data_IF_345867759840
#
_entry.id   IF_345867759840
#
_cell.length_a   1.000
_cell.length_b   1.000
_cell.length_c   1.000
_cell.angle_alpha   90.00
_cell.angle_beta   90.00
_cell.angle_gamma   90.00
#
_symmetry.space_group_name_H-M   'P 1'
#
loop_
_entity.id
_entity.type
_entity.pdbx_description
1 polymer ?
#
# COMPACT_ATOMS: atom_id res chain seq x y z
N UNK A 1 -9.26 -3.57 -16.46
CA UNK A 1 -8.95 -2.35 -15.95
C UNK A 1 -9.68 -2.23 -14.02
N UNK A 2 -9.36 -1.26 -13.71
CA UNK A 2 -9.58 -1.52 -12.27
C UNK A 2 -11.48 -0.84 -11.91
N UNK A 3 -11.86 -0.16 -13.14
CA UNK A 3 -13.44 0.36 -12.90
C UNK A 3 -14.28 -1.52 -13.42
N UNK A 4 -13.49 -2.52 -14.20
CA UNK A 4 -14.66 -3.84 -14.48
C UNK A 4 -14.35 -4.61 -13.51
N UNK A 5 -13.21 -4.43 -12.47
CA UNK A 5 -13.24 -5.29 -11.11
C UNK A 5 -13.91 -4.66 -10.38
N UNK A 6 -15.16 -5.10 -9.73
CA UNK A 6 -15.88 -3.98 -8.70
C UNK A 6 -15.99 -4.23 -7.32
N UNK A 7 -14.75 -3.54 -6.97
CA UNK A 7 -13.65 -3.95 -5.88
C UNK A 7 -15.10 -3.28 -4.74
N UNK A 8 -15.76 -3.50 -3.68
CA UNK A 8 -16.17 -3.47 -2.21
C UNK A 8 -15.24 -3.06 -1.53
N UNK A 9 -15.14 -1.77 -0.73
CA UNK A 9 -14.59 -1.50 -0.02
C UNK A 9 -15.37 -1.21 1.32
N UNK A 10 -15.03 -1.13 2.58
CA UNK A 10 -15.45 -1.24 3.59
C UNK A 10 -15.91 0.38 3.66
N UNK A 11 -17.58 0.30 4.37
CA UNK A 11 -17.46 1.99 4.58
C UNK A 11 -16.90 2.89 5.29
N UNK A 12 -16.96 4.47 5.37
CA UNK A 12 -16.04 4.82 5.38
C UNK A 12 -14.52 4.52 5.22
N UNK A 13 -13.96 4.22 4.56
CA UNK A 13 -12.91 3.47 3.88
C UNK A 13 -12.37 4.91 3.35
N UNK A 14 -10.96 5.22 3.44
CA UNK A 14 -10.18 6.36 2.94
C UNK A 14 -8.95 5.74 1.87
N UNK A 15 -9.22 6.63 0.72
CA UNK A 15 -8.55 5.72 -0.21
C UNK A 15 -7.63 6.72 -0.79
N UNK A 16 -6.42 6.59 -1.20
CA UNK A 16 -4.97 7.67 -1.82
C UNK A 16 -5.25 6.72 -2.94
N UNK A 17 -5.24 7.57 -4.17
CA UNK A 17 -5.28 7.51 -5.41
C UNK A 17 -3.75 7.68 -5.63
N UNK A 18 -3.26 7.16 -6.51
CA UNK A 18 -2.14 7.61 -7.52
C UNK A 18 -2.23 7.87 -8.44
N UNK A 19 -1.78 8.81 -9.38
CA UNK A 19 -2.11 9.25 -10.96
C UNK A 19 -2.75 8.48 -11.55
N UNK A 20 -1.99 7.46 -11.89
CA UNK A 20 -2.93 6.49 -12.48
C UNK A 20 -4.42 6.15 -12.27
N UNK A 21 -4.57 6.70 -11.29
CA UNK A 21 -6.45 6.36 -10.95
C UNK A 21 -7.13 7.01 -10.86
N UNK A 22 -7.00 8.67 -11.19
CA UNK A 22 -7.52 9.67 -11.24
C UNK A 22 -8.97 9.58 -11.75
N UNK A 23 -9.71 8.68 -12.31
CA UNK A 23 -10.77 8.69 -12.80
C UNK A 23 -11.84 7.55 -12.01
N UNK A 24 -10.61 7.20 -10.91
CA UNK A 24 -11.12 6.15 -10.33
C UNK A 24 -12.53 6.71 -8.63
N UNK A 25 -13.64 6.93 -8.99
CA UNK A 25 -14.47 7.19 -7.79
C UNK A 25 -15.64 6.21 -7.48
N UNK A 26 -15.11 5.00 -6.61
CA UNK A 26 -16.32 4.38 -6.15
C UNK A 26 -17.17 5.28 -5.24
N UNK A 27 -18.48 5.25 -4.96
CA UNK A 27 -19.46 5.24 -4.62
C UNK A 27 -19.24 5.25 -3.00
N UNK A 28 -19.71 6.34 -2.14
CA UNK A 28 -19.61 6.02 -0.66
C UNK A 28 -18.22 6.03 -0.01
N UNK A 29 -17.36 6.38 -0.60
CA UNK A 29 -15.77 6.16 -0.13
C UNK A 29 -14.79 7.76 -0.31
N UNK A 30 -14.27 7.85 0.94
CA UNK A 30 -13.37 9.49 0.76
C UNK A 30 -12.09 8.97 0.07
N UNK A 31 -12.04 9.72 -1.33
CA UNK A 31 -11.19 9.73 -1.68
C UNK A 31 -10.01 10.82 -1.76
N UNK A 32 -8.07 10.92 -1.51
CA UNK A 32 -7.32 11.45 -1.61
C UNK A 32 -6.75 11.53 -2.61
N UNK A 33 -6.24 12.52 -3.75
CA UNK A 33 -5.17 12.58 -4.08
C UNK A 33 -4.06 13.98 -3.66
N UNK A 34 -2.75 13.63 -4.12
CA UNK A 34 -2.06 14.87 -3.73
C UNK A 34 -2.54 15.82 -5.07
N UNK A 35 -2.82 17.22 -4.42
CA UNK A 35 -3.14 18.23 -5.22
C UNK A 35 -2.20 18.92 -5.73
N UNK A 36 -1.78 19.28 -6.93
CA UNK A 36 -1.19 20.27 -7.49
C UNK A 36 -1.15 21.67 -7.32
N UNK A 37 -0.22 22.33 -6.93
CA UNK A 37 -0.54 23.60 -6.23
C UNK A 37 -1.04 24.77 -7.81
N UNK A 38 -2.58 25.37 -8.02
CA UNK A 38 -2.53 25.67 -8.82
C UNK A 38 -1.81 26.90 -8.87
N UNK A 39 -1.24 27.28 -10.60
CA UNK A 39 -0.76 28.74 -10.97
C UNK A 39 -1.03 30.22 -10.58
N UNK A 40 -0.49 30.41 -9.82
CA UNK A 40 -0.72 31.99 -9.27
C UNK A 40 -2.20 32.15 -8.05
N UNK A 41 -2.21 30.51 -7.52
CA UNK A 41 -3.07 30.94 -6.25
C UNK A 41 -2.54 30.63 -5.27
N UNK A 42 -2.90 30.51 -3.62
CA UNK A 42 -2.35 30.05 -2.44
C UNK A 42 -3.44 28.87 -2.25
N UNK A 43 -2.65 28.01 -2.09
CA UNK A 43 -3.48 26.38 -1.56
C UNK A 43 -3.95 26.60 -0.40
N UNK A 44 -5.41 25.87 -0.38
CA UNK A 44 -5.51 25.75 0.97
C UNK A 44 -5.34 25.07 1.90
N UNK A 45 -5.22 26.07 3.74
CA UNK A 45 -4.98 25.07 4.44
C UNK A 45 -4.62 23.57 5.00
N UNK A 46 -6.44 23.71 4.83
CA UNK A 46 -6.45 21.62 4.89
C UNK A 46 -5.39 20.79 3.57
N UNK A 47 -5.72 22.01 1.96
CA UNK A 47 -5.24 21.22 1.13
C UNK A 47 -3.41 20.69 1.71
N UNK A 48 -2.79 22.03 2.08
CA UNK A 48 -1.14 21.99 2.64
C UNK A 48 -1.55 20.66 3.23
N UNK A 49 -1.93 20.21 4.86
CA UNK A 49 -2.35 19.55 5.42
C UNK A 49 -2.15 18.37 4.81
N UNK A 50 -2.85 17.45 3.85
CA UNK A 50 -3.79 16.35 3.02
C UNK A 50 -2.41 16.54 2.19
N UNK A 51 -2.06 17.05 1.61
CA UNK A 51 -0.53 16.92 0.44
C UNK A 51 1.10 16.53 1.00
N UNK A 52 0.94 17.39 2.60
CA UNK A 52 2.30 16.62 3.15
C UNK A 52 1.86 15.43 3.43
N UNK A 53 0.67 15.11 4.19
CA UNK A 53 0.46 13.53 4.79
C UNK A 53 0.56 12.88 4.12
N UNK A 54 0.14 12.85 2.36
CA UNK A 54 0.01 11.50 1.37
C UNK A 54 1.35 11.32 1.27
N UNK A 55 2.80 11.59 1.11
CA UNK A 55 3.45 10.95 0.64
C UNK A 55 4.26 10.03 1.77
N UNK A 56 3.97 10.21 2.57
CA UNK A 56 4.73 9.56 4.36
C UNK A 56 3.87 8.27 4.29
N UNK A 57 2.08 8.16 4.00
CA UNK A 57 1.39 6.94 3.51
C UNK A 57 1.98 5.97 2.35
N UNK A 58 2.43 6.78 1.10
CA UNK A 58 2.78 6.71 -0.02
C UNK A 58 4.34 5.53 0.24
N UNK A 59 4.70 6.53 1.00
CA UNK A 59 6.38 5.69 1.67
C UNK A 59 6.19 4.05 2.30
N UNK A 60 5.35 3.98 3.39
CA UNK A 60 5.04 3.44 4.27
C UNK A 60 4.43 1.85 3.04
N UNK A 61 3.66 2.09 2.29
CA UNK A 61 3.10 1.02 1.03
C UNK A 61 3.83 0.51 0.03
N UNK A 62 5.28 2.07 -0.26
CA UNK A 62 6.06 1.13 -1.17
C UNK A 62 6.66 0.16 -0.63
N UNK A 63 7.16 0.63 0.55
CA UNK A 63 8.17 -0.38 1.70
C UNK A 63 7.32 -1.84 1.39
N UNK A 64 5.98 -1.96 2.43
CA UNK A 64 5.31 -2.69 2.44
C UNK A 64 5.09 -3.78 0.96
N UNK A 65 4.69 -3.37 -0.12
CA UNK A 65 5.31 -3.79 -1.17
C UNK A 65 6.87 -4.27 -2.41
N UNK A 66 7.79 -3.28 -1.65
CA UNK A 66 8.64 -3.60 -1.98
C UNK A 66 9.31 -5.12 -1.17
N UNK A 67 8.91 -4.98 0.26
CA UNK A 67 8.94 -6.35 0.84
C UNK A 67 7.99 -7.86 0.18
N UNK A 68 7.16 -7.27 -0.11
CA UNK A 68 6.32 -8.55 -0.80
C UNK A 68 7.14 -8.97 -1.89
N UNK A 69 7.28 -8.10 -3.02
CA UNK A 69 8.04 -8.12 -4.13
C UNK A 69 9.59 -8.98 -4.10
N UNK A 70 9.74 -9.13 -2.66
CA UNK A 70 10.91 -10.10 -2.48
C UNK A 70 10.62 -11.82 -3.00
N UNK A 71 9.00 -11.94 -3.30
CA UNK A 71 8.67 -13.34 -3.89
C UNK A 71 8.90 -13.00 -5.17
N UNK A 72 10.00 -13.70 -6.27
CA UNK A 72 10.65 -13.34 -7.33
C UNK A 72 8.74 -13.84 -8.47
N UNK A 73 8.25 -14.76 -7.91
CA UNK A 73 7.07 -14.72 -8.66
C UNK A 73 6.24 -14.02 -8.42
N UNK A 74 5.68 -13.26 -7.75
CA UNK A 74 5.19 -11.39 -7.97
C UNK A 74 6.22 -9.94 -8.27
N UNK A 75 7.60 -10.30 -8.25
CA UNK A 75 8.60 -9.08 -9.30
C UNK A 75 8.80 -9.68 -10.16
N UNK A 76 8.83 -10.77 -10.73
CA UNK A 76 8.92 -10.94 -12.34
C UNK A 76 7.89 -11.16 -13.00
N UNK A 77 8.24 -11.40 -14.31
CA UNK A 77 7.10 -11.21 -15.20
C UNK A 77 6.33 -12.66 -14.86
N UNK A 78 4.62 -12.79 -14.50
CA UNK A 78 4.03 -13.69 -14.22
C UNK A 78 3.72 -14.07 -15.46
N UNK A 79 4.16 -15.36 -15.98
CA UNK A 79 3.79 -16.45 -17.08
C UNK A 79 3.00 -17.52 -16.81
N UNK A 80 1.97 -17.22 -16.03
CA UNK A 80 0.62 -18.66 -15.62
C UNK A 80 0.26 -18.18 -16.38
N UNK A 81 -0.52 -18.85 -17.29
CA UNK A 81 -1.90 -18.69 -18.39
C UNK A 81 -3.30 -18.78 -18.04
N UNK A 82 -3.34 -19.60 -16.94
CA UNK A 82 -4.19 -19.86 -15.85
C UNK A 82 -5.22 -19.00 -15.39
N UNK A 83 -6.41 -18.58 -15.59
CA UNK A 83 -6.99 -17.19 -15.17
C UNK A 83 -7.55 -17.54 -13.90
N UNK A 84 -7.25 -15.86 -12.88
CA UNK A 84 -7.92 -16.01 -11.91
C UNK A 84 -7.13 -16.64 -11.14
N UNK A 85 -5.47 -16.73 -11.19
CA UNK A 85 -4.55 -17.55 -10.73
C UNK A 85 -3.66 -16.22 -10.05
N UNK A 86 -3.45 -15.03 -10.39
CA UNK A 86 -3.08 -13.52 -9.97
C UNK A 86 -3.17 -13.27 -8.69
N UNK A 87 -4.61 -13.15 -8.27
CA UNK A 87 -5.03 -13.05 -6.90
C UNK A 87 -4.57 -13.73 -5.59
N UNK A 88 -4.79 -15.01 -5.99
CA UNK A 88 -4.09 -16.07 -4.54
C UNK A 88 -2.64 -15.61 -5.06
N UNK A 89 -2.07 -15.83 -5.93
CA UNK A 89 -0.39 -15.81 -5.63
C UNK A 89 -0.08 -14.84 -4.73
N UNK A 90 -0.79 -13.62 -5.76
CA UNK A 90 -0.39 -12.01 -4.11
C UNK A 90 -0.51 -11.97 -3.22
N UNK A 91 -2.02 -12.27 -2.69
CA UNK A 91 -2.33 -12.95 -1.54
C UNK A 91 -1.69 -13.66 -0.59
N UNK A 92 -1.20 -14.82 -1.09
CA UNK A 92 0.12 -15.96 -0.24
C UNK A 92 1.04 -15.12 -0.42
N UNK A 93 1.76 -14.30 -1.21
CA UNK A 93 2.95 -13.47 -1.47
C UNK A 93 2.76 -12.94 0.18
N UNK A 94 1.84 -11.99 0.15
CA UNK A 94 1.75 -10.97 1.77
C UNK A 94 1.55 -11.61 2.58
N UNK A 95 0.90 -12.77 2.71
CA UNK A 95 1.14 -13.74 4.07
C UNK A 95 2.42 -14.05 4.38
N UNK A 96 2.62 -14.55 3.20
CA UNK A 96 4.40 -14.86 3.66
C UNK A 96 5.37 -14.01 4.04
N UNK A 97 5.12 -12.67 3.38
CA UNK A 97 5.95 -11.53 3.93
C UNK A 97 5.43 -11.09 5.50
N UNK A 98 3.95 -11.15 5.63
CA UNK A 98 3.22 -11.02 6.84
C UNK A 98 4.15 -11.86 8.07
N UNK A 99 4.03 -13.16 7.74
CA UNK A 99 4.98 -13.92 8.71
C UNK A 99 6.08 -13.79 8.94
N UNK A 100 7.05 -13.79 7.36
CA UNK A 100 8.18 -13.23 7.77
C UNK A 100 8.35 -12.50 8.92
N UNK A 101 7.49 -11.05 8.83
CA UNK A 101 7.66 -9.64 9.28
C UNK A 101 7.30 -10.42 11.05
N UNK A 102 6.28 -11.02 11.17
CA UNK A 102 6.53 -11.57 12.64
C UNK A 102 7.46 -12.29 13.37
N UNK A 103 7.65 -13.31 12.27
CA UNK A 103 8.94 -14.13 13.23
C UNK A 103 10.12 -13.22 13.48
N UNK A 104 10.36 -11.96 12.37
CA UNK A 104 11.67 -11.13 12.48
C UNK A 104 11.10 -10.37 13.87
N UNK A 105 10.02 -9.51 14.16
CA UNK A 105 9.43 -8.71 15.17
C UNK A 105 9.79 -10.23 16.35
N UNK A 106 9.57 -10.91 16.93
CA UNK A 106 9.41 -12.24 17.89
C UNK A 106 10.91 -12.24 18.02
N UNK A 107 11.90 -12.74 16.68
CA UNK A 107 13.37 -12.40 17.28
C UNK A 107 13.82 -11.28 17.52
N UNK A 108 13.55 -9.75 17.08
CA UNK A 108 14.29 -8.82 17.81
C UNK A 108 13.70 -8.61 19.21
N UNK A 109 12.17 -9.09 19.96
CA UNK A 109 12.01 -8.75 21.14
C UNK A 109 12.77 -9.72 22.05
N UNK A 110 13.13 -11.32 21.67
CA UNK A 110 13.83 -11.88 22.40
C UNK A 110 15.23 -11.42 22.37
N UNK A 111 16.00 -10.85 21.73
CA UNK A 111 17.41 -9.82 21.81
C UNK A 111 17.30 -8.89 22.53
N UNK A 112 16.43 -8.01 22.74
CA UNK A 112 16.12 -6.88 23.15
C UNK A 112 16.14 -6.96 25.17
N UNK A 113 15.62 -8.47 25.20
CA UNK A 113 15.31 -8.97 26.74
C UNK A 113 16.81 -9.68 26.90
N UNK A 114 17.56 -10.10 26.13
CA UNK A 114 19.27 -10.42 26.70
C UNK A 114 19.36 -9.86 27.58
N UNK A 115 20.35 -10.10 28.94
CA UNK A 115 21.35 -9.20 29.56
C UNK A 115 22.48 -8.76 29.19
N UNK A 116 23.30 -7.67 28.61
CA UNK A 116 24.25 -7.28 28.40
C UNK A 116 25.03 -7.51 29.45
N UNK A 117 26.14 -8.64 29.26
CA UNK A 117 27.16 -8.85 30.68
C UNK A 117 28.57 -8.21 30.06
N UNK A 118 28.53 -6.96 30.73
CA UNK A 118 29.51 -5.92 30.99
C UNK A 118 30.79 -6.73 31.48
#
# INVERSE_FOLDING_TARGET
MCDEEKHTFPHGSILFRDTGYQGYEPGNIITYQHIKKPRGKELAVADKIFSRMIPGVRVIAEHVIAGVKRSRIIRDIFRNTEKNSDDPVMEIACGLHNAGEFFRGAGRLKRSSQPVFH
#
